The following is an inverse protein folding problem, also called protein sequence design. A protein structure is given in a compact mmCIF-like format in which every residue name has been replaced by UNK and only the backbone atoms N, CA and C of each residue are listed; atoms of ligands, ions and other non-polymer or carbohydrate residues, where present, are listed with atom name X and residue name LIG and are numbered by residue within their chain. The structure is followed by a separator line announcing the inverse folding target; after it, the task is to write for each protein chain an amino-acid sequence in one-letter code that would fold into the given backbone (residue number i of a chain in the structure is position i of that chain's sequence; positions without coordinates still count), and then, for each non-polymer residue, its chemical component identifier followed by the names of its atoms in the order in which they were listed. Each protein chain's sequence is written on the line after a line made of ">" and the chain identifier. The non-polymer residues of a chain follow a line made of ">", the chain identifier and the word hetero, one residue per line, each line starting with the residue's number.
data_IF_527639096475
#
_entry.id   IF_527639096475
#
_cell.length_a   1.000
_cell.length_b   1.000
_cell.length_c   1.000
_cell.angle_alpha   90.00
_cell.angle_beta   90.00
_cell.angle_gamma   90.00
#
_symmetry.space_group_name_H-M   'P 1'
#
loop_
_entity.id
_entity.type
_entity.pdbx_description
1 polymer ?
#
# COMPACT_ATOMS: atom_id res chain seq x y z
N UNK A 1 -33.24 -3.91 -20.72
CA UNK A 1 -33.15 -2.83 -19.83
C UNK A 1 -31.79 -2.70 -19.87
N UNK A 2 -31.03 -3.67 -20.50
CA UNK A 2 -29.35 -3.61 -20.52
C UNK A 2 -29.15 -2.91 -22.02
N UNK A 3 -29.98 -1.86 -22.63
CA UNK A 3 -30.01 -1.84 -24.22
C UNK A 3 -28.59 -0.99 -24.31
N UNK A 4 -27.41 -2.44 -25.26
CA UNK A 4 -26.25 -2.09 -25.63
C UNK A 4 -25.07 -1.73 -24.58
N UNK A 5 -25.35 -1.41 -23.44
CA UNK A 5 -24.34 -1.23 -22.65
C UNK A 5 -23.38 -2.02 -21.98
N UNK A 6 -24.14 -3.22 -21.63
CA UNK A 6 -23.19 -4.24 -20.94
C UNK A 6 -22.24 -4.80 -21.47
N UNK A 7 -21.52 -4.70 -22.68
CA UNK A 7 -20.39 -4.88 -23.10
C UNK A 7 -19.38 -4.05 -22.40
N UNK A 8 -19.93 -2.46 -22.27
CA UNK A 8 -18.78 -1.58 -21.78
C UNK A 8 -18.99 -1.57 -20.13
N UNK A 9 -19.98 -1.90 -19.47
CA UNK A 9 -20.04 -2.09 -18.06
C UNK A 9 -19.21 -3.30 -17.71
N UNK A 10 -19.31 -4.47 -18.83
CA UNK A 10 -18.06 -5.55 -18.27
C UNK A 10 -17.04 -4.95 -18.42
N UNK A 11 -16.37 -4.24 -19.43
CA UNK A 11 -15.06 -3.76 -19.35
C UNK A 11 -14.64 -2.80 -18.26
N UNK A 12 -15.49 -1.84 -17.86
CA UNK A 12 -15.07 -1.32 -16.69
C UNK A 12 -15.00 -2.15 -15.49
N UNK A 13 -16.01 -3.23 -15.00
CA UNK A 13 -15.72 -3.79 -14.25
C UNK A 13 -14.37 -4.54 -14.25
N UNK A 14 -14.50 -5.34 -15.32
CA UNK A 14 -12.87 -5.54 -15.51
C UNK A 14 -11.38 -4.86 -15.24
N UNK A 15 -11.55 -3.28 -15.79
CA UNK A 15 -10.38 -2.71 -15.89
C UNK A 15 -10.58 -2.28 -13.97
N UNK A 16 -11.34 -1.61 -13.20
CA UNK A 16 -11.45 -2.14 -12.38
C UNK A 16 -10.81 -2.87 -11.50
N UNK A 17 -10.89 -4.24 -11.25
CA UNK A 17 -10.67 -5.67 -10.84
C UNK A 17 -8.91 -5.16 -11.51
N UNK A 18 -8.83 -5.22 -12.30
CA UNK A 18 -7.24 -5.45 -12.74
C UNK A 18 -6.73 -4.16 -11.98
N UNK A 19 -7.12 -2.92 -11.87
CA UNK A 19 -6.43 -1.58 -10.96
C UNK A 19 -6.57 -1.87 -9.48
N UNK A 20 -7.66 -2.52 -9.03
CA UNK A 20 -7.44 -3.15 -7.84
C UNK A 20 -6.85 -3.81 -6.97
N UNK A 21 -6.76 -5.20 -7.97
CA UNK A 21 -5.84 -6.13 -7.97
C UNK A 21 -4.32 -5.61 -8.05
N UNK A 22 -4.03 -5.12 -8.96
CA UNK A 22 -2.43 -4.88 -9.17
C UNK A 22 -2.34 -3.47 -7.98
N UNK A 23 -3.02 -2.06 -8.26
CA UNK A 23 -3.01 -1.77 -6.97
C UNK A 23 -2.54 -2.19 -5.37
N UNK A 24 -3.65 -3.36 -4.91
CA UNK A 24 -3.77 -4.09 -3.60
C UNK A 24 -2.06 -4.60 -4.09
N UNK A 25 -1.41 -5.27 -4.80
CA UNK A 25 0.00 -5.57 -4.96
C UNK A 25 0.90 -4.92 -3.72
N UNK A 26 1.07 -3.26 -5.22
CA UNK A 26 2.12 -2.61 -4.55
C UNK A 26 1.56 -2.18 -2.76
N UNK A 27 0.18 -2.21 -2.36
CA UNK A 27 -0.22 -1.52 -1.47
C UNK A 27 0.40 -2.32 -0.29
N UNK A 28 0.57 -3.74 -0.55
CA UNK A 28 0.98 -4.74 0.22
C UNK A 28 2.66 -4.32 0.49
N UNK A 29 3.37 -4.67 -0.44
CA UNK A 29 4.79 -4.23 -0.49
C UNK A 29 4.84 -3.13 0.41
N UNK A 30 4.05 -1.78 -0.11
CA UNK A 30 4.74 -0.93 0.78
C UNK A 30 4.24 -0.90 2.35
N UNK A 31 3.30 -1.33 2.81
CA UNK A 31 2.24 -1.57 3.72
C UNK A 31 3.72 -2.30 4.50
N UNK A 32 4.00 -3.57 3.61
CA UNK A 32 5.04 -4.26 4.72
C UNK A 32 6.03 -4.26 5.36
N UNK A 33 6.64 -2.79 4.19
CA UNK A 33 7.88 -2.05 4.57
C UNK A 33 7.77 -0.81 5.35
N UNK A 34 6.93 -0.02 5.05
CA UNK A 34 5.63 1.11 6.03
C UNK A 34 6.14 0.24 7.49
N UNK A 35 5.19 -0.80 7.50
CA UNK A 35 5.45 -1.37 8.96
C UNK A 35 6.77 -2.24 9.53
N UNK A 36 7.24 -2.49 8.98
CA UNK A 36 9.23 -2.50 8.90
C UNK A 36 9.71 -1.59 9.49
N UNK A 37 9.18 -0.51 9.15
CA UNK A 37 10.06 1.07 9.41
C UNK A 37 9.90 1.48 10.75
N UNK A 38 8.47 0.99 10.90
CA UNK A 38 7.40 1.80 12.12
C UNK A 38 8.17 0.85 13.58
N UNK A 39 8.12 -1.07 13.04
CA UNK A 39 8.92 -1.38 13.71
C UNK A 39 10.35 -1.66 14.09
N UNK A 40 11.29 -1.08 13.52
CA UNK A 40 12.52 -0.94 13.77
C UNK A 40 12.85 -0.35 15.18
N UNK A 41 14.13 -0.91 15.57
CA UNK A 41 14.71 -0.55 16.78
C UNK A 41 15.56 0.82 16.51
N UNK A 42 15.43 1.55 15.43
CA UNK A 42 16.37 2.34 15.08
C UNK A 42 15.39 3.85 14.79
N UNK A 43 15.68 4.58 15.94
CA UNK A 43 14.49 5.58 15.93
C UNK A 43 14.42 6.37 14.65
N UNK A 44 15.40 6.82 13.66
CA UNK A 44 14.90 7.46 12.30
C UNK A 44 14.08 6.91 11.27
N UNK A 45 14.41 5.14 11.37
CA UNK A 45 13.44 4.54 10.19
C UNK A 45 12.11 4.35 10.92
N UNK A 46 11.85 4.41 12.57
CA UNK A 46 10.57 4.67 13.12
C UNK A 46 9.77 5.85 12.56
N UNK A 47 10.64 6.51 12.74
CA UNK A 47 9.78 8.07 12.33
C UNK A 47 9.36 8.03 10.95
N UNK A 48 10.42 8.11 10.18
CA UNK A 48 10.49 7.75 8.59
C UNK A 48 8.73 7.56 8.58
N UNK A 49 8.74 5.80 8.82
CA UNK A 49 7.30 5.08 8.48
C UNK A 49 6.64 5.78 9.36
N UNK A 50 6.55 6.10 10.30
CA UNK A 50 5.35 7.16 11.64
C UNK A 50 4.79 8.23 10.47
N UNK A 51 5.88 9.13 10.04
CA UNK A 51 5.61 10.45 9.26
C UNK A 51 4.77 9.71 8.16
N UNK A 52 5.76 9.08 7.11
CA UNK A 52 4.89 8.21 5.69
C UNK A 52 3.02 8.29 6.07
N UNK A 53 2.97 7.50 6.91
CA UNK A 53 1.71 6.81 7.64
C UNK A 53 0.63 8.34 8.13
N UNK A 54 1.32 8.39 8.65
CA UNK A 54 0.76 9.75 9.14
C UNK A 54 0.02 10.91 8.35
N UNK A 55 1.09 10.82 7.96
CA UNK A 55 0.95 12.22 6.74
C UNK A 55 -0.37 11.90 5.64
N UNK A 56 -0.31 10.81 4.96
CA UNK A 56 -0.91 10.27 4.33
C UNK A 56 -2.58 9.94 4.43
N UNK A 57 -2.26 9.18 5.70
CA UNK A 57 -3.92 8.79 6.25
C UNK A 57 -4.59 10.07 6.90
N UNK A 58 -4.02 11.28 6.99
CA UNK A 58 -4.59 12.71 7.37
C UNK A 58 -4.75 13.37 6.52
N UNK A 59 -4.78 13.33 4.80
CA UNK A 59 -4.78 14.14 3.55
C UNK A 59 -5.49 13.03 3.21
N UNK A 60 -6.99 14.19 2.80
CA UNK A 60 -8.29 13.07 1.98
C UNK A 60 -7.41 12.88 0.49
N UNK A 61 -8.19 11.09 0.65
CA UNK A 61 -7.48 10.83 -0.53
C UNK A 61 -7.47 11.32 -1.90
N UNK A 62 -8.81 11.90 -2.51
CA UNK A 62 -8.97 12.29 -3.66
C UNK A 62 -7.79 13.91 -3.94
N UNK A 63 -7.09 14.31 -3.12
CA UNK A 63 -6.18 15.41 -2.95
C UNK A 63 -5.27 14.57 -3.44
N UNK A 64 -4.77 13.20 -2.39
CA UNK A 64 -3.46 12.54 -3.07
C UNK A 64 -3.36 12.36 -4.05
N UNK A 65 -4.86 11.69 -4.69
CA UNK A 65 -4.67 11.27 -5.80
C UNK A 65 -3.95 12.02 -6.51
N UNK A 66 -4.73 13.40 -6.95
CA UNK A 66 -4.78 14.24 -7.09
C UNK A 66 -3.19 15.09 -7.66
N UNK A 67 -2.70 14.93 -6.15
CA UNK A 67 -1.69 15.47 -6.10
C UNK A 67 -0.27 14.75 -6.59
N UNK A 68 -0.37 13.38 -6.29
CA UNK A 68 0.41 12.39 -7.23
C UNK A 68 0.39 12.37 -8.14
N UNK A 69 -0.67 11.86 -9.06
CA UNK A 69 -1.03 12.12 -10.45
C UNK A 69 -0.19 12.81 -11.10
N UNK A 70 -0.93 14.60 -10.81
CA UNK A 70 -0.19 15.75 -11.58
C UNK A 70 0.90 15.88 -11.73
N UNK A 71 1.12 16.27 -9.90
CA UNK A 71 2.44 16.50 -9.08
C UNK A 71 3.75 15.15 -9.56
N UNK A 72 3.04 14.44 -9.97
CA UNK A 72 4.16 13.11 -10.09
C UNK A 72 4.79 12.94 -10.86
N UNK A 73 3.84 13.44 -12.45
CA UNK A 73 4.16 13.85 -13.46
C UNK A 73 4.86 15.25 -13.84
N UNK A 74 4.38 16.05 -13.20
CA UNK A 74 5.50 16.86 -13.39
C UNK A 74 6.83 16.97 -12.26
N UNK A 75 6.75 16.57 -11.55
CA UNK A 75 8.21 16.32 -10.92
C UNK A 75 8.95 14.97 -11.69
N UNK A 76 8.57 14.03 -12.11
CA UNK A 76 9.69 13.47 -13.64
C UNK A 76 9.78 14.23 -14.55
N UNK A 77 9.21 15.34 -15.09
CA UNK A 77 9.46 15.99 -15.67
C UNK A 77 10.50 16.97 -15.76
N UNK A 78 10.47 17.08 -14.20
CA UNK A 78 11.28 18.38 -13.47
C UNK A 78 12.92 17.64 -13.61
N UNK A 79 12.86 16.72 -13.14
CA UNK A 79 13.85 15.82 -12.56
C UNK A 79 14.69 14.80 -13.75
N UNK A 80 14.15 14.24 -14.52
CA UNK A 80 14.68 13.73 -15.62
C UNK A 80 15.53 14.45 -16.63
N UNK A 81 15.30 15.64 -16.97
CA UNK A 81 16.24 16.64 -17.67
C UNK A 81 17.80 16.58 -16.64
N UNK A 82 17.50 16.66 -15.60
CA UNK A 82 18.95 16.87 -14.76
C UNK A 82 19.50 15.61 -14.69
N UNK A 83 19.22 14.40 -15.02
CA UNK A 83 19.96 13.17 -15.33
C UNK A 83 20.09 13.06 -16.84
N UNK A 84 19.92 14.13 -17.23
CA UNK A 84 20.37 13.44 -19.55
C UNK A 84 19.12 13.35 -19.81
N UNK A 85 17.74 13.11 -19.42
CA UNK A 85 16.90 12.73 -20.30
C UNK A 85 15.88 14.29 -20.47
N UNK A 86 16.18 14.64 -21.65
CA UNK A 86 15.87 15.89 -22.24
C UNK A 86 14.71 15.90 -22.97
N UNK A 87 13.50 14.77 -23.31
CA UNK A 87 12.42 14.46 -23.29
C UNK A 87 11.46 14.22 -22.60
N UNK A 88 10.45 14.59 -23.15
CA UNK A 88 8.65 14.78 -22.27
C UNK A 88 8.71 13.44 -21.60
N UNK A 89 8.45 13.27 -20.59
CA UNK A 89 8.21 11.80 -20.45
C UNK A 89 6.82 11.55 -19.75
N UNK A 90 6.10 11.04 -20.84
CA UNK A 90 4.35 10.58 -20.34
C UNK A 90 4.14 9.98 -19.54
N UNK A 91 3.78 9.50 -18.65
CA UNK A 91 3.18 8.66 -17.42
C UNK A 91 1.86 7.61 -18.14
N UNK A 92 1.78 6.83 -18.49
CA UNK A 92 0.77 6.05 -18.77
C UNK A 92 -0.13 6.18 -17.11
N UNK A 93 -1.48 6.59 -17.53
CA UNK A 93 -2.56 7.09 -16.80
C UNK A 93 -2.43 5.42 -15.81
N UNK A 94 -2.89 3.98 -16.21
CA UNK A 94 -2.88 3.03 -15.72
C UNK A 94 -1.83 2.90 -14.69
N UNK A 95 -0.83 2.70 -15.04
CA UNK A 95 0.22 3.04 -14.09
C UNK A 95 0.49 3.97 -13.00
N UNK A 96 0.32 5.44 -13.28
CA UNK A 96 0.31 6.48 -12.48
C UNK A 96 -0.53 6.07 -11.46
N UNK A 97 -1.63 5.44 -11.76
CA UNK A 97 -3.44 4.96 -10.74
C UNK A 97 -2.73 4.30 -9.52
N UNK A 98 -1.93 2.76 -10.51
CA UNK A 98 -1.45 1.91 -9.85
C UNK A 98 -0.73 2.28 -8.68
N UNK A 99 0.10 2.99 -9.09
CA UNK A 99 1.67 3.19 -7.95
C UNK A 99 0.78 4.30 -6.40
N UNK A 100 -0.12 5.42 -7.34
CA UNK A 100 -0.58 6.23 -6.55
C UNK A 100 -1.81 5.42 -5.65
N UNK A 101 -2.47 4.66 -5.98
CA UNK A 101 -3.74 3.79 -5.12
C UNK A 101 -2.55 3.24 -4.40
N UNK A 102 -1.73 2.52 -4.73
CA UNK A 102 -0.61 1.41 -4.32
C UNK A 102 0.10 2.40 -3.17
N UNK A 103 0.43 3.40 -3.38
CA UNK A 103 1.24 4.72 -1.94
C UNK A 103 0.02 4.85 -1.02
N UNK A 104 -0.96 5.24 -1.38
CA UNK A 104 -2.25 5.56 -0.78
C UNK A 104 -2.42 4.27 0.73
N UNK A 105 -3.02 3.48 -0.16
CA UNK A 105 -3.43 2.36 0.80
C UNK A 105 -2.72 1.36 1.27
N UNK A 106 -1.09 1.63 0.61
CA UNK A 106 0.03 1.59 1.44
C UNK A 106 0.23 2.09 2.86
N UNK A 107 0.03 3.16 3.28
CA UNK A 107 0.02 3.79 4.54
C UNK A 107 -0.96 2.68 5.34
N UNK A 108 -2.24 3.16 4.85
CA UNK A 108 -2.92 1.91 5.98
C UNK A 108 -3.01 0.46 6.02
N UNK A 109 -2.42 0.17 5.04
CA UNK A 109 -1.65 -1.49 5.07
C UNK A 109 -0.69 -1.10 6.20
N UNK A 110 0.19 -0.52 6.46
CA UNK A 110 1.18 -0.35 6.95
C UNK A 110 0.52 -0.52 8.54
N UNK A 111 0.01 0.33 8.79
CA UNK A 111 -1.07 0.46 9.79
C UNK A 111 -1.29 -0.70 10.83
N UNK A 112 -2.32 -0.95 9.69
CA UNK A 112 -3.02 -3.03 9.84
C UNK A 112 -1.70 -3.99 10.00
N UNK A 113 -0.75 -3.67 9.43
CA UNK A 113 0.41 -4.88 9.33
C UNK A 113 1.02 -4.87 11.17
N UNK A 114 0.90 -3.28 11.13
CA UNK A 114 2.01 -3.07 12.53
C UNK A 114 0.93 -3.65 13.91
N UNK A 115 -0.37 -3.18 13.63
CA UNK A 115 -1.39 -3.32 14.58
C UNK A 115 -1.51 -5.15 14.40
N UNK A 116 -1.76 -5.83 13.71
CA UNK A 116 -1.47 -6.97 13.83
C UNK A 116 -0.60 -7.58 14.57
N UNK A 117 0.87 -7.36 14.07
CA UNK A 117 1.80 -7.62 14.48
C UNK A 117 2.05 -7.30 16.01
N UNK A 118 1.69 -6.27 16.63
CA UNK A 118 1.57 -5.79 17.87
C UNK A 118 0.52 -6.62 18.83
N UNK A 119 -0.42 -7.05 17.88
CA UNK A 119 -1.33 -7.81 19.33
C UNK A 119 -1.08 -9.40 19.17
N UNK A 120 0.26 -9.81 18.71
CA UNK A 120 0.37 -10.73 19.44
C UNK A 120 1.21 -11.28 20.68
N UNK A 121 1.01 -12.07 21.91
CA UNK A 121 1.51 -11.91 22.88
C UNK A 121 3.08 -12.01 22.62
N UNK A 122 3.53 -11.23 23.47
CA UNK A 122 5.30 -11.61 23.63
C UNK A 122 5.50 -12.93 24.04
N UNK A 123 5.10 -13.59 25.10
CA UNK A 123 5.52 -15.11 25.35
C UNK A 123 5.51 -16.04 24.14
N UNK A 124 4.79 -15.01 22.49
CA UNK A 124 5.01 -16.50 21.74
C UNK A 124 6.61 -16.45 21.63
N UNK A 125 7.19 -15.22 21.57
CA UNK A 125 8.67 -14.64 20.35
C UNK A 125 9.55 -15.64 22.22
N UNK A 126 8.97 -15.38 22.81
CA UNK A 126 9.66 -15.48 24.18
C UNK A 126 9.60 -17.43 24.41
N UNK A 127 8.78 -17.77 23.67
CA UNK A 127 8.78 -19.59 24.12
C UNK A 127 9.62 -20.16 22.87
N UNK A 128 9.40 -19.74 21.62
CA UNK A 128 10.43 -20.13 20.70
C UNK A 128 11.91 -19.57 21.07
N UNK A 129 12.14 -18.66 21.62
CA UNK A 129 13.66 -18.11 22.12
C UNK A 129 14.50 -19.35 23.44
N UNK A 130 12.87 -19.73 24.39
CA UNK A 130 13.58 -20.42 25.24
C UNK A 130 13.81 -22.01 24.84
N UNK A 131 13.02 -22.03 23.84
CA UNK A 131 12.85 -23.52 22.92
C UNK A 131 14.08 -23.77 21.80
N UNK A 132 15.09 -22.61 21.92
CA UNK A 132 16.35 -22.59 21.43
C UNK A 132 16.18 -22.29 19.42
N UNK A 133 15.16 -21.58 19.39
CA UNK A 133 15.14 -21.29 17.88
C UNK A 133 15.87 -19.85 18.03
N UNK A 134 16.05 -19.60 16.63
CA UNK A 134 17.53 -18.54 16.60
C UNK A 134 15.86 -16.96 16.38
N UNK A 135 16.50 -16.23 16.23
CA UNK A 135 15.63 -14.70 15.68
C UNK A 135 14.87 -15.01 14.91
N UNK A 136 15.40 -15.58 13.58
CA UNK A 136 14.83 -15.15 12.30
C UNK A 136 13.75 -16.77 12.24
N UNK A 137 14.27 -17.44 13.10
CA UNK A 137 13.34 -18.92 13.14
C UNK A 137 11.59 -18.34 13.86
N UNK A 138 12.22 -17.66 14.90
CA UNK A 138 10.92 -16.97 15.75
C UNK A 138 9.93 -16.47 14.40
N UNK A 139 10.81 -15.27 14.12
CA UNK A 139 9.73 -14.61 13.51
C UNK A 139 9.57 -15.11 12.37
N UNK A 140 9.98 -15.71 11.54
CA UNK A 140 9.43 -16.88 10.18
C UNK A 140 8.26 -17.48 10.39
N UNK A 141 8.48 -18.76 11.64
CA UNK A 141 7.82 -19.80 12.11
C UNK A 141 6.79 -19.36 12.64
N UNK A 142 7.23 -18.34 13.59
CA UNK A 142 5.81 -18.60 14.96
C UNK A 142 5.42 -16.53 14.98
N UNK A 143 6.47 -15.25 14.12
CA UNK A 143 5.45 -14.36 14.47
C UNK A 143 4.46 -14.25 13.00
N UNK A 144 4.97 -14.36 11.90
CA UNK A 144 4.75 -14.22 10.45
C UNK A 144 3.51 -14.69 10.34
N UNK A 145 3.27 -16.11 10.51
CA UNK A 145 2.19 -16.87 10.54
C UNK A 145 0.93 -16.22 11.44
N UNK A 146 1.13 -16.05 12.81
CA UNK A 146 0.42 -15.16 13.40
C UNK A 146 -0.16 -13.40 13.27
N UNK A 147 0.83 -13.04 12.85
CA UNK A 147 0.30 -11.78 12.13
C UNK A 147 -0.41 -11.89 10.86
N UNK A 148 -0.36 -12.93 9.87
CA UNK A 148 -0.96 -12.57 8.82
C UNK A 148 -2.44 -12.66 9.27
N UNK A 149 -2.42 -13.77 10.39
CA UNK A 149 -4.13 -13.84 10.83
C UNK A 149 -4.98 -12.96 10.92
N UNK A 150 -4.07 -12.27 12.34
CA UNK A 150 -4.27 -10.96 12.83
C UNK A 150 -4.85 -9.70 11.92
N UNK A 151 -3.54 -9.65 10.89
CA UNK A 151 -3.90 -8.70 9.57
C UNK A 151 -5.40 -9.09 8.88
N UNK A 152 -5.68 -10.40 8.68
CA UNK A 152 -6.74 -10.25 7.63
C UNK A 152 -8.35 -9.52 8.10
N UNK A 153 -8.83 -9.13 8.80
CA UNK A 153 -9.81 -8.05 9.21
C UNK A 153 -9.66 -6.94 8.79
N UNK A 154 -8.41 -6.31 9.07
CA UNK A 154 -8.26 -5.29 8.57
C UNK A 154 -7.73 -5.13 7.04
N UNK A 155 -6.76 -6.32 6.80
CA UNK A 155 -7.07 -6.52 5.48
C UNK A 155 -8.04 -6.35 4.38
N UNK A 156 -8.85 -7.15 4.46
CA UNK A 156 -10.36 -6.97 4.17
C UNK A 156 -10.90 -5.77 3.76
N UNK A 157 -11.06 -5.06 4.74
CA UNK A 157 -11.42 -3.31 5.04
C UNK A 157 -11.14 -2.93 4.34
N UNK A 158 -9.35 -2.68 3.98
CA UNK A 158 -8.88 -1.79 3.11
C UNK A 158 -8.59 -2.31 1.72
N UNK A 159 -8.85 -3.65 1.37
CA UNK A 159 -9.81 -4.21 -0.31
C UNK A 159 -10.63 -3.66 -0.31
N UNK A 160 -11.51 -3.38 0.53
CA UNK A 160 -13.23 -2.98 0.49
C UNK A 160 -12.75 -1.82 -0.30
N UNK A 161 -12.29 -0.86 0.55
CA UNK A 161 -12.42 0.72 0.47
C UNK A 161 -11.51 1.19 -0.59
N UNK A 162 -10.43 0.12 -1.17
CA UNK A 162 -9.37 0.63 -2.35
C UNK A 162 -10.01 0.00 -3.07
N UNK A 163 -11.13 -1.16 -3.43
CA UNK A 163 -11.91 -1.19 -4.89
C UNK A 163 -12.90 0.03 -4.76
N UNK A 164 -13.18 0.25 -4.16
CA UNK A 164 -14.16 1.42 -3.99
C UNK A 164 -13.82 2.76 -4.45
N UNK A 165 -12.65 3.19 -4.15
CA UNK A 165 -11.81 4.06 -4.53
C UNK A 165 -11.53 4.25 -5.70
N UNK A 166 -10.96 3.04 -6.02
CA UNK A 166 -10.83 3.34 -7.93
C UNK A 166 -11.62 3.89 -9.14
N UNK A 167 -12.62 3.89 -8.35
CA UNK A 167 -13.98 4.98 -8.93
C UNK A 167 -13.29 6.62 -9.26
N UNK A 168 -12.44 6.88 -8.25
CA UNK A 168 -11.68 8.24 -8.07
C UNK A 168 -10.66 8.19 -9.10
N UNK A 169 -10.17 7.22 -9.23
CA UNK A 169 -9.29 7.32 -10.69
C UNK A 169 -9.74 7.45 -12.28
N UNK A 170 -11.17 7.52 -11.94
CA UNK A 170 -12.14 8.12 -13.26
C UNK A 170 -11.81 9.26 -13.53
N UNK A 171 -11.35 9.97 -12.65
CA UNK A 171 -11.34 11.46 -12.47
C UNK A 171 -9.75 12.04 -13.02
N UNK A 172 -9.12 11.38 -13.31
CA UNK A 172 -7.72 11.63 -13.63
C UNK A 172 -7.57 11.06 -14.98
#
# INVERSE_FOLDING_TARGET
>A
MLNGYGSSILDGAWLTLILALTSMAVAIVLGLVGAAFRLSPVRWLAVLGETYSTVIRGIPDLVLILLIFYGGQDLVNRVMPMLGYDEYIDINPFVAGVFTMGFIFGAYLSETFRGAFMAIPKGQAEAGAAYGMSSLQVFLRILVPQMIRFAIPGFTNNWLVLTKATALISVV
#
